data_IF_010586145229
#
_entry.id   IF_010586145229
#
_cell.length_a   1.000
_cell.length_b   1.000
_cell.length_c   1.000
_cell.angle_alpha   90.00
_cell.angle_beta   90.00
_cell.angle_gamma   90.00
#
_symmetry.space_group_name_H-M   'P 1'
#
loop_
_entity.id
_entity.type
_entity.pdbx_description
1 polymer ?
#
# COMPACT_ATOMS: atom_id res chain seq x y z
N UNK A 1 -19.11 -27.91 -8.54
CA UNK A 1 -19.60 -27.62 -9.94
C UNK A 1 -19.74 -26.43 -9.61
N UNK A 2 -19.79 -25.10 -10.44
CA UNK A 2 -20.67 -24.03 -10.95
C UNK A 2 -21.50 -23.76 -12.36
N UNK A 3 -22.23 -23.01 -12.17
CA UNK A 3 -22.93 -22.61 -13.77
C UNK A 3 -22.17 -21.16 -14.05
N UNK A 4 -21.83 -20.81 -15.04
CA UNK A 4 -20.89 -19.79 -15.67
C UNK A 4 -22.15 -19.53 -16.79
N UNK A 5 -22.94 -17.48 -16.75
CA UNK A 5 -23.78 -17.37 -17.78
C UNK A 5 -22.95 -16.37 -18.37
N UNK A 6 -22.72 -16.48 -19.56
CA UNK A 6 -22.57 -14.83 -20.37
C UNK A 6 -23.09 -14.58 -21.37
N UNK A 7 -23.77 -12.92 -20.84
CA UNK A 7 -24.77 -12.08 -21.03
C UNK A 7 -24.49 -11.34 -21.65
N UNK A 8 -25.23 -10.15 -22.77
CA UNK A 8 -24.86 -9.61 -23.53
C UNK A 8 -25.13 -8.41 -22.17
N UNK A 9 -23.99 -7.48 -22.75
CA UNK A 9 -23.92 -6.02 -21.59
C UNK A 9 -25.15 -5.25 -21.75
N UNK A 10 -26.41 -4.81 -20.92
CA UNK A 10 -26.86 -3.97 -21.43
C UNK A 10 -26.63 -2.85 -19.56
N UNK A 11 -27.05 -1.27 -19.95
CA UNK A 11 -27.07 -0.14 -19.26
C UNK A 11 -28.24 -0.24 -18.29
N UNK A 12 -29.34 -1.07 -19.02
CA UNK A 12 -30.37 -1.53 -17.80
C UNK A 12 -30.26 -2.63 -16.80
N UNK A 13 -29.46 -3.22 -17.03
CA UNK A 13 -29.21 -4.52 -16.25
C UNK A 13 -28.24 -4.35 -15.10
N UNK A 14 -28.66 -4.02 -13.77
CA UNK A 14 -27.36 -4.39 -12.94
C UNK A 14 -27.10 -5.54 -12.87
N UNK A 15 -26.07 -5.67 -12.98
CA UNK A 15 -24.84 -6.80 -12.24
C UNK A 15 -24.24 -6.56 -11.16
N UNK A 16 -24.29 -7.59 -10.11
CA UNK A 16 -23.64 -8.34 -9.34
C UNK A 16 -21.87 -7.69 -9.03
N UNK A 17 -21.45 -6.52 -8.03
CA UNK A 17 -20.28 -6.11 -8.14
C UNK A 17 -19.81 -6.57 -6.77
N UNK A 18 -20.10 -6.89 -5.75
CA UNK A 18 -19.59 -7.49 -4.44
C UNK A 18 -19.54 -8.90 -4.77
N UNK A 19 -20.22 -9.76 -5.16
CA UNK A 19 -19.92 -11.09 -5.58
C UNK A 19 -20.20 -12.01 -3.75
N UNK A 20 -21.27 -10.65 -3.11
CA UNK A 20 -21.65 -11.54 -1.58
C UNK A 20 -22.78 -12.29 -1.54
N UNK A 21 -23.70 -12.46 -2.93
CA UNK A 21 -24.76 -12.42 -3.16
C UNK A 21 -24.68 -13.47 -3.90
N UNK A 22 -25.11 -15.06 -4.24
CA UNK A 22 -25.03 -16.35 -4.17
C UNK A 22 -26.60 -17.06 -5.01
N UNK A 23 -26.85 -16.61 -6.61
CA UNK A 23 -27.43 -16.96 -6.66
C UNK A 23 -27.23 -18.75 -7.07
N UNK A 24 -28.38 -19.38 -7.40
CA UNK A 24 -27.86 -21.04 -7.85
C UNK A 24 -29.23 -21.14 -8.87
N UNK A 25 -29.24 -21.96 -9.34
CA UNK A 25 -29.73 -22.64 -10.43
C UNK A 25 -30.23 -24.25 -10.30
N UNK A 26 -31.15 -24.93 -10.07
CA UNK A 26 -32.04 -25.86 -10.05
C UNK A 26 -31.62 -26.84 -11.25
N UNK A 27 -30.48 -27.70 -11.26
CA UNK A 27 -30.47 -29.14 -12.45
C UNK A 27 -30.70 -30.23 -11.62
N UNK A 28 -31.97 -31.09 -12.20
CA UNK A 28 -31.89 -32.42 -11.76
C UNK A 28 -31.62 -32.45 -10.27
N UNK A 29 -32.74 -31.39 -10.03
CA UNK A 29 -32.77 -31.39 -8.22
C UNK A 29 -31.68 -30.92 -7.45
N UNK A 30 -30.30 -30.79 -7.96
CA UNK A 30 -29.00 -30.07 -7.86
C UNK A 30 -29.22 -28.66 -7.67
N UNK A 31 -28.58 -28.06 -6.35
CA UNK A 31 -28.73 -26.68 -6.82
C UNK A 31 -26.83 -26.28 -6.89
N UNK A 32 -26.90 -25.49 -8.04
CA UNK A 32 -25.46 -25.39 -8.18
C UNK A 32 -25.53 -23.81 -8.27
N UNK A 33 -24.38 -23.51 -7.63
CA UNK A 33 -24.21 -21.97 -7.83
C UNK A 33 -24.23 -21.26 -9.01
N UNK A 34 -24.72 -20.12 -9.30
CA UNK A 34 -24.26 -20.01 -11.06
C UNK A 34 -24.17 -18.09 -10.64
N UNK A 35 -23.08 -18.07 -11.48
CA UNK A 35 -22.29 -16.23 -12.10
C UNK A 35 -22.78 -16.20 -13.11
N UNK A 36 -23.39 -14.71 -13.37
CA UNK A 36 -23.78 -13.94 -14.91
C UNK A 36 -22.70 -13.32 -15.22
N UNK A 37 -21.98 -13.19 -15.87
CA UNK A 37 -20.86 -12.46 -16.42
C UNK A 37 -21.53 -11.89 -17.76
N UNK A 38 -21.05 -10.41 -17.51
CA UNK A 38 -21.61 -9.42 -18.92
C UNK A 38 -20.39 -9.63 -20.23
N UNK A 39 -21.08 -9.85 -21.34
CA UNK A 39 -20.11 -9.62 -22.05
C UNK A 39 -20.02 -8.24 -22.74
N UNK A 40 -19.10 -7.54 -23.09
CA UNK A 40 -18.96 -6.36 -23.65
C UNK A 40 -17.89 -6.17 -24.42
N UNK A 41 -17.96 -5.53 -26.08
CA UNK A 41 -17.09 -6.10 -26.72
C UNK A 41 -15.70 -5.39 -26.58
N UNK A 42 -14.30 -5.78 -26.62
CA UNK A 42 -13.18 -5.36 -25.73
C UNK A 42 -12.89 -5.90 -24.57
N UNK A 43 -13.80 -6.85 -24.15
CA UNK A 43 -13.49 -7.82 -22.71
C UNK A 43 -12.32 -9.16 -23.36
N UNK A 44 -11.88 -9.38 -22.76
CA UNK A 44 -11.12 -10.89 -22.81
C UNK A 44 -11.99 -11.76 -22.30
N UNK A 45 -12.81 -12.33 -22.48
CA UNK A 45 -13.74 -13.74 -22.21
C UNK A 45 -12.81 -14.59 -21.30
N UNK A 46 -11.58 -14.85 -22.28
CA UNK A 46 -11.12 -16.03 -21.32
C UNK A 46 -9.98 -15.86 -19.79
N UNK A 47 -9.60 -14.62 -20.19
CA UNK A 47 -9.47 -13.93 -19.04
C UNK A 47 -10.92 -14.09 -17.55
N UNK A 48 -11.37 -13.83 -17.94
CA UNK A 48 -12.43 -13.59 -16.80
C UNK A 48 -12.70 -14.64 -16.52
N UNK A 49 -13.19 -15.86 -17.45
CA UNK A 49 -13.62 -17.28 -17.11
C UNK A 49 -12.58 -17.65 -16.34
N UNK A 50 -11.43 -17.63 -16.62
CA UNK A 50 -10.27 -18.33 -15.89
C UNK A 50 -10.17 -17.09 -14.29
N UNK A 51 -10.53 -16.61 -14.08
CA UNK A 51 -10.94 -15.72 -12.74
C UNK A 51 -11.74 -16.40 -12.58
N UNK A 52 -12.69 -15.95 -12.88
CA UNK A 52 -13.83 -16.79 -12.08
C UNK A 52 -13.65 -18.46 -11.16
N UNK A 53 -13.33 -19.40 -12.70
CA UNK A 53 -13.02 -20.47 -12.11
C UNK A 53 -12.26 -20.56 -11.15
N UNK A 54 -10.67 -20.13 -11.11
CA UNK A 54 -10.22 -19.50 -9.83
C UNK A 54 -11.10 -19.50 -8.38
N UNK A 55 -11.70 -18.31 -8.64
CA UNK A 55 -12.21 -17.65 -7.38
C UNK A 55 -13.30 -18.32 -7.13
N UNK A 56 -13.71 -19.23 -7.76
CA UNK A 56 -14.71 -20.61 -7.39
C UNK A 56 -14.00 -21.25 -6.32
N UNK A 57 -12.57 -22.17 -7.16
CA UNK A 57 -11.93 -22.82 -6.38
C UNK A 57 -11.27 -22.34 -4.96
N UNK A 58 -11.37 -21.35 -4.95
CA UNK A 58 -10.53 -20.33 -3.74
C UNK A 58 -11.65 -20.38 -2.76
N UNK A 59 -13.00 -20.17 -2.92
CA UNK A 59 -14.12 -20.08 -2.49
C UNK A 59 -14.44 -21.62 -1.90
N UNK A 60 -14.38 -22.84 -2.41
CA UNK A 60 -14.66 -24.22 -2.22
C UNK A 60 -13.95 -24.74 -0.96
N UNK A 61 -11.90 -24.21 -0.82
CA UNK A 61 -11.14 -24.26 -0.45
C UNK A 61 -11.22 -23.36 1.06
N UNK A 62 -12.49 -22.55 1.22
CA UNK A 62 -12.58 -21.87 2.16
C UNK A 62 -12.15 -20.33 2.23
N UNK A 63 -11.78 -19.52 1.17
CA UNK A 63 -11.14 -18.30 0.80
C UNK A 63 -12.01 -17.87 0.14
N UNK A 64 -12.93 -16.63 1.20
CA UNK A 64 -13.89 -15.84 0.31
C UNK A 64 -13.25 -14.68 0.07
N UNK A 65 -12.71 -13.96 -0.74
CA UNK A 65 -12.04 -12.60 -1.15
C UNK A 65 -13.16 -11.50 -0.74
N UNK A 66 -14.17 -11.78 -1.37
CA UNK A 66 -15.29 -10.76 -1.32
C UNK A 66 -15.77 -10.26 0.51
N UNK A 67 -15.75 -11.55 0.91
CA UNK A 67 -15.86 -11.62 2.57
C UNK A 67 -14.71 -10.95 3.27
N UNK A 68 -13.70 -11.49 3.06
CA UNK A 68 -12.21 -11.08 3.41
C UNK A 68 -12.22 -9.33 3.39
N UNK A 69 -12.49 -9.02 2.05
CA UNK A 69 -12.52 -7.76 1.51
C UNK A 69 -13.49 -6.80 2.53
N UNK A 70 -14.86 -7.32 2.74
CA UNK A 70 -15.48 -6.32 3.74
C UNK A 70 -15.50 -6.58 5.11
N UNK A 71 -14.87 -7.54 5.68
CA UNK A 71 -14.29 -7.90 7.09
C UNK A 71 -13.05 -6.25 7.32
N UNK A 72 -12.29 -6.52 6.46
CA UNK A 72 -10.70 -5.47 6.48
C UNK A 72 -11.93 -4.02 6.65
N UNK A 73 -12.50 -3.97 5.33
CA UNK A 73 -12.81 -2.29 5.01
C UNK A 73 -13.94 -2.01 6.75
N UNK A 74 -14.06 -3.11 7.14
CA UNK A 74 -15.40 -2.79 8.05
C UNK A 74 -13.95 -2.43 9.67
N UNK A 75 -13.19 -2.65 9.40
CA UNK A 75 -11.79 -2.77 10.81
C UNK A 75 -11.59 -1.01 10.42
N UNK A 76 -11.12 -0.72 8.97
CA UNK A 76 -10.75 0.57 8.60
C UNK A 76 -11.51 1.48 9.17
N UNK A 77 -12.93 1.59 8.84
CA UNK A 77 -13.75 2.28 9.01
C UNK A 77 -13.87 2.33 10.51
N UNK A 78 -13.79 1.60 11.44
CA UNK A 78 -13.53 2.10 12.91
C UNK A 78 -12.45 2.70 12.83
N UNK A 79 -11.33 2.17 12.59
CA UNK A 79 -9.80 2.72 12.63
C UNK A 79 -10.13 4.55 12.53
N UNK A 80 -10.52 4.90 11.25
CA UNK A 80 -10.90 6.18 10.82
C UNK A 80 -11.56 7.15 11.41
N UNK A 81 -12.87 6.19 12.06
CA UNK A 81 -13.79 7.29 12.48
C UNK A 81 -12.91 8.07 14.01
N UNK A 82 -11.89 6.95 14.40
CA UNK A 82 -10.98 6.96 15.39
C UNK A 82 -10.32 8.29 15.50
N UNK A 83 -9.59 7.76 14.23
CA UNK A 83 -8.42 9.53 13.33
C UNK A 83 -9.32 10.27 13.15
N UNK A 84 -10.69 10.74 12.60
CA UNK A 84 -10.70 11.63 12.21
C UNK A 84 -11.55 12.82 13.45
N UNK A 85 -11.69 11.79 14.79
CA UNK A 85 -11.88 13.04 15.86
C UNK A 85 -10.17 13.55 16.62
N UNK A 86 -9.35 12.89 16.44
CA UNK A 86 -8.14 13.72 16.78
C UNK A 86 -6.97 14.60 15.77
N UNK A 87 -7.59 15.15 14.31
CA UNK A 87 -7.10 15.94 13.56
C UNK A 87 -6.94 17.38 14.09
N UNK A 88 -5.86 17.75 14.72
CA UNK A 88 -5.64 19.04 14.68
C UNK A 88 -5.01 18.92 13.54
N UNK A 89 -4.28 19.95 12.90
CA UNK A 89 -2.93 20.20 11.89
C UNK A 89 -1.64 20.38 11.66
N UNK A 90 -1.48 18.82 12.47
CA UNK A 90 -0.09 18.49 12.41
C UNK A 90 -0.31 16.61 12.72
N UNK A 91 0.38 16.17 11.40
CA UNK A 91 0.65 14.98 10.93
C UNK A 91 0.51 13.89 12.56
N UNK A 92 -0.13 13.87 13.17
CA UNK A 92 0.45 12.89 14.49
C UNK A 92 0.23 11.23 13.90
N UNK A 93 1.87 10.75 13.69
CA UNK A 93 2.46 9.27 13.80
C UNK A 93 1.59 8.43 14.88
N UNK A 94 0.40 7.78 14.67
CA UNK A 94 0.48 6.62 15.71
C UNK A 94 1.75 5.60 15.70
N UNK A 95 2.09 6.01 16.56
CA UNK A 95 3.34 4.70 17.22
C UNK A 95 2.84 3.29 16.90
N UNK A 96 1.52 2.84 17.37
CA UNK A 96 1.29 1.65 17.14
C UNK A 96 0.95 0.88 15.52
N UNK A 97 0.81 1.79 14.78
CA UNK A 97 1.01 1.30 13.42
C UNK A 97 2.71 1.48 12.95
N UNK A 98 3.60 2.77 13.49
CA UNK A 98 5.07 2.12 13.23
C UNK A 98 5.89 1.11 13.33
N UNK A 99 5.84 0.98 15.24
CA UNK A 99 5.97 -0.22 15.74
C UNK A 99 5.33 -1.51 14.67
N UNK A 100 4.43 -2.21 14.76
CA UNK A 100 3.84 -3.25 13.33
C UNK A 100 4.28 -3.11 11.82
N UNK A 101 4.12 -2.06 11.38
CA UNK A 101 4.67 -2.14 10.10
C UNK A 101 6.14 -2.13 9.98
N UNK A 102 6.78 -1.37 10.35
CA UNK A 102 8.83 -1.49 10.35
C UNK A 102 9.47 -2.22 11.64
N UNK A 103 8.80 -2.95 11.99
CA UNK A 103 9.12 -4.19 12.87
C UNK A 103 9.90 -3.25 13.92
N UNK A 104 9.73 -2.43 14.73
CA UNK A 104 9.96 -1.91 15.89
C UNK A 104 9.96 -2.03 17.16
N UNK A 105 10.48 -1.93 18.61
CA UNK A 105 10.05 -2.31 19.67
C UNK A 105 10.55 -0.88 20.26
N UNK A 106 9.26 -0.82 20.84
CA UNK A 106 9.66 0.89 22.01
C UNK A 106 10.10 -0.24 22.97
N UNK A 107 11.17 1.03 23.67
CA UNK A 107 12.20 0.68 24.39
C UNK A 107 12.24 1.71 25.15
N UNK A 108 11.92 3.03 25.14
CA UNK A 108 11.47 4.04 26.32
C UNK A 108 10.86 5.31 25.55
N UNK A 109 10.94 6.32 26.31
CA UNK A 109 9.44 7.15 26.09
C UNK A 109 8.03 6.80 26.76
N UNK A 110 7.01 8.27 26.86
CA UNK A 110 5.58 7.66 27.56
C UNK A 110 4.91 8.06 26.14
N UNK A 111 5.40 9.36 25.41
CA UNK A 111 4.59 9.67 24.70
C UNK A 111 3.81 8.60 23.10
N UNK A 112 2.22 8.57 23.32
CA UNK A 112 1.49 7.77 22.52
C UNK A 112 1.91 7.87 20.76
N UNK A 113 2.76 9.11 20.82
CA UNK A 113 2.60 10.29 19.27
C UNK A 113 3.88 10.91 19.18
N UNK A 114 4.15 10.56 17.87
CA UNK A 114 5.37 10.67 16.92
C UNK A 114 5.09 12.08 16.24
N UNK A 115 5.75 12.85 16.58
CA UNK A 115 5.23 14.70 15.67
C UNK A 115 6.72 14.23 14.62
N UNK A 116 6.65 14.14 13.09
CA UNK A 116 7.62 14.01 12.52
C UNK A 116 7.11 14.41 11.34
N UNK A 117 7.53 15.71 10.62
CA UNK A 117 6.83 16.45 9.76
C UNK A 117 8.12 16.47 8.23
N UNK A 118 9.14 15.16 8.58
CA UNK A 118 9.75 14.86 7.24
C UNK A 118 9.90 13.73 7.03
N UNK A 119 9.55 13.28 6.12
CA UNK A 119 10.33 11.47 5.57
C UNK A 119 11.21 11.53 5.75
N UNK A 120 12.27 12.25 5.72
CA UNK A 120 13.78 12.09 5.50
C UNK A 120 14.29 11.53 7.06
N UNK A 121 14.79 10.45 7.27
CA UNK A 121 15.67 10.11 8.26
C UNK A 121 16.83 10.94 8.74
N UNK A 122 17.09 11.16 9.77
CA UNK A 122 18.41 12.17 10.04
C UNK A 122 19.12 11.18 10.91
N UNK A 123 20.43 11.47 10.82
CA UNK A 123 21.70 10.69 10.97
C UNK A 123 22.44 11.59 11.66
N UNK A 124 22.51 11.46 12.81
CA UNK A 124 23.19 12.71 13.96
C UNK A 124 24.96 12.76 13.31
N UNK A 125 25.51 13.54 13.53
CA UNK A 125 27.15 14.04 12.74
C UNK A 125 27.88 14.28 14.24
N UNK A 126 27.19 14.87 15.50
CA UNK A 126 27.62 15.95 17.09
C UNK A 126 28.92 16.29 16.37
N UNK A 127 28.32 17.51 15.75
CA UNK A 127 29.24 18.44 15.24
C UNK A 127 28.63 19.99 15.51
N UNK A 128 29.22 20.71 16.10
CA UNK A 128 28.63 22.50 15.75
C UNK A 128 27.60 22.88 15.17
N UNK A 129 27.96 22.50 13.62
CA UNK A 129 26.82 23.16 12.92
C UNK A 129 26.34 22.05 12.64
N UNK A 130 25.92 21.35 13.54
CA UNK A 130 24.56 19.88 13.30
C UNK A 130 23.88 20.54 14.31
N UNK A 131 23.61 21.41 15.52
CA UNK A 131 22.67 21.59 16.50
C UNK A 131 21.52 22.27 15.90
N UNK A 132 20.97 22.78 14.70
CA UNK A 132 19.64 23.03 14.19
C UNK A 132 19.27 21.58 13.10
N UNK A 133 20.04 20.93 12.74
CA UNK A 133 19.79 19.96 12.13
C UNK A 133 18.78 18.60 12.84
N UNK A 134 17.88 18.31 12.13
CA UNK A 134 16.93 17.29 12.74
C UNK A 134 15.59 17.00 13.00
N UNK A 135 15.62 18.30 14.11
CA UNK A 135 14.16 18.74 14.69
C UNK A 135 13.10 18.02 13.88
N UNK A 136 12.15 17.60 13.94
CA UNK A 136 11.17 17.26 14.07
C UNK A 136 11.05 15.92 12.85
N UNK A 137 12.71 15.15 13.06
CA UNK A 137 12.86 13.80 11.83
C UNK A 137 12.77 12.44 13.08
N UNK A 138 12.92 11.54 12.47
CA UNK A 138 13.34 10.28 13.05
C UNK A 138 14.81 10.55 13.23
N UNK A 139 15.55 10.29 14.39
CA UNK A 139 16.83 10.33 14.19
C UNK A 139 17.48 8.13 14.74
N UNK A 140 18.48 8.44 13.11
CA UNK A 140 18.66 7.28 13.63
C UNK A 140 19.84 6.66 14.31
N UNK A 141 20.49 5.66 15.24
CA UNK A 141 21.72 5.20 15.71
C UNK A 141 22.48 4.23 15.11
N UNK A 142 22.49 4.03 13.81
CA UNK A 142 23.34 2.81 13.24
C UNK A 142 24.64 2.46 14.09
N UNK A 143 25.09 0.97 13.02
CA UNK A 143 25.90 1.11 13.66
C UNK A 143 27.78 2.13 13.21
N UNK A 144 27.89 2.66 12.29
CA UNK A 144 28.84 3.73 11.96
C UNK A 144 28.33 5.03 13.13
N UNK A 145 27.59 5.57 13.42
CA UNK A 145 27.01 6.28 14.33
C UNK A 145 27.94 6.01 15.74
N UNK A 146 27.34 4.55 16.40
CA UNK A 146 27.75 4.21 17.48
C UNK A 146 29.38 3.67 17.61
N UNK A 147 29.85 3.02 16.24
CA UNK A 147 31.40 3.33 16.41
C UNK A 147 32.07 4.74 16.51
N UNK A 148 31.12 5.56 15.74
CA UNK A 148 32.02 6.97 15.89
C UNK A 148 31.70 7.52 17.60
N UNK A 149 30.90 7.53 17.85
CA UNK A 149 30.64 7.82 19.69
C UNK A 149 31.70 6.86 20.10
N UNK A 150 31.92 5.70 20.27
CA UNK A 150 32.79 4.86 21.04
C UNK A 150 33.97 5.22 20.61
N UNK A 151 34.66 5.90 20.02
CA UNK A 151 35.71 6.67 19.73
C UNK A 151 35.84 7.50 20.60
N UNK A 152 35.25 8.28 21.30
CA UNK A 152 35.27 9.63 22.31
C UNK A 152 35.39 8.62 24.06
N UNK A 153 36.71 9.48 24.96
CA UNK A 153 36.47 9.14 26.12
C UNK A 153 34.98 9.31 26.38
N UNK A 154 35.11 8.33 27.50
CA UNK A 154 33.62 8.61 28.53
C UNK A 154 33.05 10.01 28.63
N UNK A 155 34.48 10.75 29.40
CA UNK A 155 33.56 12.06 29.76
C UNK A 155 33.47 12.98 28.32
N UNK A 156 33.85 13.13 26.95
CA UNK A 156 33.97 13.61 25.87
C UNK A 156 32.74 13.58 25.36
N UNK A 157 32.34 11.99 25.23
CA UNK A 157 31.16 11.05 24.47
C UNK A 157 29.79 11.79 25.70
N UNK A 158 29.67 11.66 27.05
CA UNK A 158 28.76 12.27 28.06
C UNK A 158 28.50 13.89 27.40
N UNK A 159 29.69 15.02 27.17
CA UNK A 159 29.51 16.04 26.90
C UNK A 159 29.05 16.55 25.77
N UNK A 160 29.33 15.15 24.70
CA UNK A 160 28.55 15.40 23.24
C UNK A 160 26.92 15.16 23.43
N UNK A 161 26.60 13.97 24.05
CA UNK A 161 25.29 13.66 24.55
C UNK A 161 24.54 14.59 24.99
N UNK A 162 24.67 15.00 25.83
CA UNK A 162 24.50 16.34 27.06
C UNK A 162 23.37 17.42 25.98
N UNK A 163 24.97 17.31 25.09
CA UNK A 163 24.62 18.97 24.28
C UNK A 163 23.94 18.30 23.20
N UNK A 164 23.23 16.89 22.88
CA UNK A 164 22.99 16.64 21.36
C UNK A 164 21.59 16.39 22.25
N UNK A 165 20.95 15.71 23.28
CA UNK A 165 19.80 16.04 23.83
C UNK A 165 19.30 17.41 24.76
N UNK A 166 20.09 18.73 24.17
CA UNK A 166 19.73 19.49 24.57
C UNK A 166 18.38 20.04 23.63
N UNK A 167 18.70 19.39 21.99
CA UNK A 167 17.60 20.07 21.12
C UNK A 167 16.34 18.99 21.77
N UNK A 168 15.49 19.46 20.63
CA UNK A 168 13.75 18.79 20.64
C UNK A 168 13.73 17.89 19.61
N UNK A 169 14.24 16.20 20.08
CA UNK A 169 14.31 15.26 19.02
C UNK A 169 12.29 14.32 19.37
N UNK A 170 11.98 13.88 17.97
CA UNK A 170 11.08 13.11 17.69
C UNK A 170 10.81 12.33 18.36
N UNK A 171 12.14 11.44 17.84
CA UNK A 171 12.09 9.85 18.13
C UNK A 171 13.85 9.48 18.04
N UNK A 172 13.76 8.19 18.41
CA UNK A 172 15.39 7.81 17.84
C UNK A 172 15.25 6.21 17.70
N UNK A 173 16.00 5.85 16.27
CA UNK A 173 15.72 4.61 16.22
C UNK A 173 17.14 4.14 16.53
N UNK A 174 17.76 2.94 17.03
CA UNK A 174 19.20 2.47 17.49
C UNK A 174 18.69 0.60 17.13
N UNK A 175 20.31 0.66 16.26
CA UNK A 175 20.45 -0.81 16.17
C UNK A 175 20.51 -1.40 17.65
N UNK A 176 19.25 -2.43 17.71
CA UNK A 176 19.23 -3.21 19.10
C UNK A 176 20.63 -3.80 19.19
N UNK A 177 21.90 -4.06 18.94
CA UNK A 177 23.39 -4.73 19.00
C UNK A 177 24.25 -3.26 19.04
N UNK A 178 23.79 -1.83 19.22
CA UNK A 178 24.64 -0.82 18.97
C UNK A 178 24.78 -0.84 20.84
N UNK A 179 26.56 -0.63 20.44
CA UNK A 179 27.21 -0.41 21.87
C UNK A 179 27.51 0.93 22.50
N UNK A 180 26.42 1.61 21.96
CA UNK A 180 25.82 3.01 23.20
C UNK A 180 24.45 2.77 23.18
N UNK A 181 23.61 1.99 22.98
CA UNK A 181 22.61 2.08 23.64
C UNK A 181 21.91 1.56 24.93
N UNK A 182 23.03 1.50 25.93
CA UNK A 182 22.68 1.61 27.42
C UNK A 182 22.60 3.00 27.42
N UNK A 183 23.60 3.79 27.21
CA UNK A 183 23.72 5.23 27.14
C UNK A 183 22.76 6.35 26.65
N UNK A 184 22.42 5.87 25.31
CA UNK A 184 21.15 6.57 24.44
C UNK A 184 19.73 6.05 25.21
N UNK A 185 19.46 5.22 25.78
CA UNK A 185 18.48 5.05 26.87
C UNK A 185 18.09 5.36 28.31
N UNK A 186 19.63 5.70 28.91
CA UNK A 186 19.24 6.95 29.94
C UNK A 186 18.84 8.12 29.27
N UNK A 187 19.57 8.74 28.65
CA UNK A 187 19.02 9.87 27.91
C UNK A 187 17.30 10.33 27.61
N UNK A 188 16.80 8.87 26.78
CA UNK A 188 15.54 8.91 26.48
C UNK A 188 14.63 8.72 27.12
N UNK A 189 15.16 8.14 28.50
CA UNK A 189 14.10 8.02 29.69
C UNK A 189 14.31 9.36 30.34
N UNK A 190 15.27 9.89 31.11
CA UNK A 190 15.51 11.11 31.27
C UNK A 190 14.28 12.56 30.79
N UNK A 191 14.72 12.97 29.48
CA UNK A 191 14.11 13.28 28.39
C UNK A 191 12.80 13.08 28.21
N UNK A 192 12.21 11.98 27.99
CA UNK A 192 11.10 11.43 27.80
C UNK A 192 10.71 11.41 26.38
N UNK A 193 11.93 10.95 25.48
CA UNK A 193 11.81 10.70 24.31
C UNK A 193 11.66 9.14 23.48
N UNK A 194 10.65 9.31 23.40
CA UNK A 194 10.59 7.75 22.17
C UNK A 194 11.89 6.74 21.70
N UNK A 195 11.88 5.99 22.32
CA UNK A 195 13.53 5.37 21.69
C UNK A 195 12.75 3.60 20.74
N UNK A 196 12.99 3.43 19.92
CA UNK A 196 12.74 2.38 19.51
C UNK A 196 14.38 1.40 18.78
N UNK A 197 14.11 0.29 19.03
CA UNK A 197 14.89 -0.74 18.54
C UNK A 197 14.14 -1.83 17.70
N UNK A 198 15.33 -2.48 16.34
CA UNK A 198 14.54 -3.22 15.29
C UNK A 198 14.50 -4.47 15.88
N UNK A 199 13.50 -5.62 15.35
CA UNK A 199 13.29 -6.66 15.67
C UNK A 199 13.94 -7.64 15.01
N UNK A 200 13.98 -7.25 13.82
CA UNK A 200 14.82 -7.95 12.84
C UNK A 200 15.94 -7.60 12.18
N UNK A 201 16.31 -8.09 11.02
CA UNK A 201 18.18 -6.61 10.29
C UNK A 201 17.53 -5.27 10.53
N UNK A 202 18.68 -4.83 10.73
CA UNK A 202 18.31 -3.13 10.94
C UNK A 202 18.07 -2.38 9.82
N UNK A 203 18.69 -3.08 8.66
CA UNK A 203 18.78 -2.03 7.24
C UNK A 203 17.35 -2.77 6.75
N UNK A 204 16.60 -3.58 6.59
CA UNK A 204 15.26 -3.90 6.86
C UNK A 204 14.24 -2.84 7.35
N UNK A 205 14.34 -3.00 8.49
CA UNK A 205 13.59 -1.88 9.48
C UNK A 205 13.93 -0.57 8.72
N UNK A 206 15.28 -0.26 8.28
CA UNK A 206 15.71 1.36 8.27
C UNK A 206 14.34 1.46 6.80
N UNK A 207 14.55 0.45 5.65
CA UNK A 207 13.78 0.78 4.85
C UNK A 207 12.25 0.64 4.84
N UNK A 208 11.67 -0.36 5.93
CA UNK A 208 10.32 -0.18 6.21
C UNK A 208 10.05 1.22 6.93
N UNK A 209 10.70 1.72 7.55
CA UNK A 209 10.38 3.09 8.45
C UNK A 209 10.53 4.44 7.92
N UNK A 210 11.52 3.93 6.12
CA UNK A 210 11.54 5.24 5.89
C UNK A 210 10.16 4.98 4.52
N UNK A 211 9.75 3.96 3.89
CA UNK A 211 8.65 3.90 3.09
C UNK A 211 7.52 4.50 4.01
N UNK A 212 7.34 4.00 5.33
CA UNK A 212 6.01 4.55 5.98
C UNK A 212 5.95 6.28 6.40
N UNK A 213 7.27 6.06 6.51
CA UNK A 213 7.57 7.66 6.73
C UNK A 213 7.01 8.50 5.52
N UNK A 214 7.53 8.56 4.29
CA UNK A 214 7.55 8.56 2.88
C UNK A 214 5.72 8.68 2.76
N UNK A 215 5.50 7.51 2.89
CA UNK A 215 3.78 7.53 2.70
C UNK A 215 3.37 8.79 3.34
N UNK A 216 3.00 8.38 4.49
CA UNK A 216 2.30 9.77 5.92
C UNK A 216 2.66 10.95 5.80
N UNK A 217 3.54 10.83 5.85
CA UNK A 217 4.39 12.83 5.93
C UNK A 217 4.68 13.76 4.39
N UNK A 218 4.65 12.71 3.52
CA UNK A 218 4.80 13.63 2.49
C UNK A 218 3.28 13.98 1.49
N UNK A 219 3.33 15.41 0.82
CA UNK A 219 2.04 15.37 -0.10
C UNK A 219 1.66 13.94 -0.97
N UNK A 220 0.53 14.03 -0.83
CA UNK A 220 -0.48 13.10 -0.97
C UNK A 220 -1.66 13.03 -1.73
N UNK A 221 -2.26 12.26 -2.81
CA UNK A 221 -3.38 12.47 -3.47
C UNK A 221 -4.00 11.29 -3.68
N UNK A 222 -5.17 10.99 -4.21
CA UNK A 222 -5.80 9.59 -4.65
C UNK A 222 -6.65 10.03 -5.95
N UNK A 223 -6.58 8.90 -6.52
CA UNK A 223 -6.41 8.89 -8.08
C UNK A 223 -7.30 7.60 -8.38
N UNK A 224 -8.91 7.74 -9.07
CA UNK A 224 -9.28 6.76 -9.56
C UNK A 224 -8.65 5.99 -10.94
N UNK A 225 -8.44 5.27 -10.72
CA UNK A 225 -7.45 4.07 -11.69
C UNK A 225 -7.02 2.54 -11.39
N UNK A 226 -6.21 2.39 -12.08
CA UNK A 226 -5.53 0.79 -11.81
C UNK A 226 -4.19 1.18 -12.28
N UNK A 227 -2.82 1.11 -11.26
CA UNK A 227 -1.71 1.09 -10.89
C UNK A 227 -1.13 -0.10 -10.89
N UNK A 228 -0.17 -0.59 -12.24
CA UNK A 228 0.19 -1.75 -12.97
C UNK A 228 1.86 -1.28 -13.24
N UNK A 229 2.64 -2.41 -12.70
CA UNK A 229 3.96 -2.99 -13.50
C UNK A 229 4.22 -3.26 -14.50
N UNK A 230 4.49 -2.92 -15.50
CA UNK A 230 4.50 -3.32 -17.15
C UNK A 230 5.98 -3.24 -17.49
N UNK A 231 6.67 -3.90 -17.21
CA UNK A 231 8.04 -4.09 -18.18
C UNK A 231 9.00 -3.59 -16.93
N UNK A 232 8.83 -3.58 -16.25
CA UNK A 232 9.33 -1.97 -14.42
C UNK A 232 9.03 -0.89 -14.68
N UNK A 233 8.05 -0.74 -15.81
CA UNK A 233 7.53 0.89 -15.71
C UNK A 233 6.60 0.65 -14.53
N UNK A 234 6.11 1.53 -13.92
CA UNK A 234 4.97 2.24 -13.15
C UNK A 234 3.77 2.92 -14.53
N UNK A 235 2.86 2.09 -14.64
CA UNK A 235 1.33 2.35 -15.31
C UNK A 235 0.28 2.71 -14.92
N UNK A 236 0.13 4.47 -14.71
CA UNK A 236 -1.75 4.39 -14.34
C UNK A 236 -2.21 4.29 -15.07
N UNK A 237 -3.46 3.20 -14.85
CA UNK A 237 -4.33 3.39 -16.22
C UNK A 237 -5.65 4.14 -15.56
N UNK A 238 -6.25 5.35 -16.41
CA UNK A 238 -7.35 6.29 -15.82
C UNK A 238 -8.43 5.72 -16.90
N UNK A 239 -9.38 6.74 -16.90
CA UNK A 239 -10.67 6.72 -17.82
C UNK A 239 -11.94 6.98 -16.96
N UNK A 240 -13.09 6.85 -17.70
CA UNK A 240 -14.31 6.68 -16.98
C UNK A 240 -15.10 5.65 -16.40
N UNK A 241 -15.53 5.74 -15.16
CA UNK A 241 -15.74 4.71 -14.70
C UNK A 241 -16.27 3.27 -15.71
N UNK A 242 -16.13 1.84 -15.60
CA UNK A 242 -16.58 1.37 -16.23
C UNK A 242 -16.25 0.99 -18.25
N UNK A 243 -14.82 1.72 -18.23
CA UNK A 243 -14.41 1.77 -19.37
C UNK A 243 -13.55 0.29 -19.91
N UNK A 244 -13.15 -0.57 -18.35
CA UNK A 244 -12.91 -1.55 -18.57
C UNK A 244 -11.18 -1.65 -18.19
N UNK A 245 -11.02 -0.54 -17.29
CA UNK A 245 -9.73 -0.45 -16.49
C UNK A 245 -9.02 -1.67 -15.75
N UNK A 246 -10.29 -2.13 -14.89
CA UNK A 246 -9.84 -3.21 -14.05
C UNK A 246 -9.65 -4.78 -14.70
N UNK A 247 -10.30 -4.89 -15.90
CA UNK A 247 -10.78 -5.72 -16.80
C UNK A 247 -9.16 -5.65 -17.42
N UNK A 248 -8.67 -4.62 -17.88
CA UNK A 248 -7.32 -4.45 -18.85
C UNK A 248 -6.03 -4.68 -17.71
N UNK A 249 -6.30 -4.51 -16.24
CA UNK A 249 -5.44 -4.53 -15.31
C UNK A 249 -5.23 -6.23 -14.67
N UNK A 250 -6.30 -6.95 -15.10
CA UNK A 250 -6.38 -8.25 -15.26
C UNK A 250 -5.71 -8.90 -15.94
N UNK A 251 -6.02 -8.49 -17.29
CA UNK A 251 -5.59 -9.19 -18.70
C UNK A 251 -4.13 -8.90 -18.12
N UNK A 252 -3.19 -8.19 -18.17
CA UNK A 252 -2.13 -7.50 -18.06
C UNK A 252 -1.31 -8.45 -16.72
N UNK A 253 -2.46 -8.86 -15.52
CA UNK A 253 -1.74 -9.89 -14.70
C UNK A 253 -1.06 -10.96 -15.08
N UNK A 254 -2.46 -11.78 -16.17
CA UNK A 254 -2.31 -12.93 -16.92
C UNK A 254 -0.93 -12.91 -17.67
N UNK A 255 -0.51 -11.99 -18.51
CA UNK A 255 0.48 -11.84 -19.15
C UNK A 255 1.78 -11.63 -18.68
N UNK A 256 1.89 -11.59 -16.81
CA UNK A 256 3.08 -11.47 -16.10
C UNK A 256 3.36 -10.21 -15.18
N UNK A 257 2.67 -9.24 -15.62
CA UNK A 257 2.80 -7.65 -15.15
C UNK A 257 2.46 -8.09 -13.67
N UNK A 258 2.62 -6.94 -12.58
CA UNK A 258 2.43 -6.58 -11.73
C UNK A 258 1.07 -5.57 -11.37
N UNK A 259 0.06 -6.56 -10.17
CA UNK A 259 -0.76 -4.95 -10.15
C UNK A 259 0.10 -4.61 -8.85
N UNK A 260 -0.27 -3.06 -8.56
CA UNK A 260 0.00 -2.01 -7.20
C UNK A 260 -1.74 -2.08 -6.63
N UNK A 261 -2.44 -1.10 -7.23
CA UNK A 261 -4.20 -1.19 -6.88
C UNK A 261 -4.85 -1.00 -8.20
N UNK A 262 -6.03 -1.28 -7.26
CA UNK A 262 -7.01 -0.97 -8.31
C UNK A 262 -7.99 -0.27 -7.72
N UNK A 263 -9.20 0.56 -7.78
CA UNK A 263 -9.93 1.02 -8.03
C UNK A 263 -9.39 2.45 -7.32
N UNK A 264 -8.82 2.89 -6.70
CA UNK A 264 -7.93 3.85 -5.81
C UNK A 264 -6.78 3.93 -5.49
N UNK A 265 -6.00 4.61 -6.11
CA UNK A 265 -4.72 4.79 -5.85
C UNK A 265 -4.29 5.83 -5.49
N UNK A 266 -3.43 5.41 -4.36
CA UNK A 266 -2.65 7.03 -3.39
C UNK A 266 -1.80 7.45 -3.65
N UNK A 267 -1.31 8.14 -4.24
CA UNK A 267 -0.10 9.01 -5.13
C UNK A 267 0.33 9.89 -4.19
N UNK A 268 2.01 9.53 -3.82
CA UNK A 268 2.63 10.16 -2.80
C UNK A 268 3.89 11.13 -3.83
N UNK A 269 4.24 11.98 -3.80
CA UNK A 269 5.20 12.75 -3.75
C UNK A 269 6.51 12.81 -2.88
N UNK A 270 7.44 11.88 -3.31
CA UNK A 270 8.78 11.92 -2.56
C UNK A 270 9.57 13.06 -2.82
N UNK A 271 10.47 13.20 -1.53
CA UNK A 271 11.65 14.09 -1.33
C UNK A 271 12.06 14.25 -2.78
N UNK A 272 12.28 13.10 -3.61
CA UNK A 272 13.25 13.60 -4.55
C UNK A 272 12.51 13.90 -5.84
N UNK A 273 10.85 14.67 -5.47
CA UNK A 273 10.01 14.85 -6.21
C UNK A 273 9.73 13.65 -7.46
N UNK A 274 9.54 12.72 -7.01
CA UNK A 274 9.00 11.41 -7.96
C UNK A 274 7.53 11.36 -7.28
N UNK A 275 7.06 11.26 -7.99
CA UNK A 275 5.69 10.29 -8.09
C UNK A 275 5.54 8.93 -7.77
N UNK A 276 5.25 8.26 -6.63
CA UNK A 276 4.91 6.94 -6.08
C UNK A 276 3.28 6.41 -5.99
N UNK A 277 3.36 5.25 -6.57
CA UNK A 277 1.39 5.39 -6.44
C UNK A 277 1.91 3.84 -5.21
N UNK A 278 0.87 3.67 -4.44
CA UNK A 278 0.71 2.65 -3.35
C UNK A 278 -0.40 2.20 -3.75
N UNK A 279 -0.65 0.77 -3.43
CA UNK A 279 -1.91 0.06 -2.56
C UNK A 279 -2.39 0.64 -1.90
N UNK A 280 -4.20 0.60 -2.12
CA UNK A 280 -4.40 1.22 -0.79
C UNK A 280 -4.44 0.26 0.56
N UNK A 281 -4.83 0.90 1.59
CA UNK A 281 -4.79 0.08 3.00
C UNK A 281 -5.37 -1.14 2.86
N UNK A 282 -6.11 -1.45 1.88
CA UNK A 282 -6.69 -2.77 1.78
C UNK A 282 -6.04 -3.57 0.27
N UNK A 283 -5.19 -4.17 0.13
CA UNK A 283 -4.31 -4.82 -0.82
C UNK A 283 -4.64 -5.34 -1.67
N UNK A 284 -3.83 -5.94 -2.79
CA UNK A 284 -4.33 -6.49 -3.86
C UNK A 284 -5.92 -7.22 -4.07
N UNK A 285 -6.91 -6.34 -4.06
CA UNK A 285 -8.05 -6.76 -4.05
C UNK A 285 -8.57 -5.75 -5.68
N UNK A 286 -9.35 -6.54 -6.53
CA UNK A 286 -9.52 -5.97 -7.54
C UNK A 286 -11.20 -6.32 -7.88
N UNK A 287 -11.77 -5.40 -8.03
CA UNK A 287 -13.56 -5.41 -8.54
C UNK A 287 -13.63 -5.78 -10.28
N UNK A 288 -14.08 -7.00 -10.57
CA UNK A 288 -14.24 -7.35 -11.61
C UNK A 288 -16.09 -7.41 -12.18
N UNK A 289 -17.25 -7.27 -12.83
CA UNK A 289 -18.31 -6.86 -12.89
C UNK A 289 -18.37 -8.36 -13.57
N UNK A 290 -19.69 -8.94 -12.78
CA UNK A 290 -20.14 -9.94 -12.57
C UNK A 290 -19.58 -11.09 -12.13
N UNK A 291 -18.12 -10.93 -12.21
CA UNK A 291 -17.64 -11.95 -10.76
C UNK A 291 -17.34 -11.49 -8.92
N UNK A 292 -17.45 -10.19 -8.87
CA UNK A 292 -17.33 -9.49 -7.88
C UNK A 292 -15.96 -9.12 -7.65
N UNK A 293 -15.10 -9.30 -6.36
CA UNK A 293 -14.46 -8.85 -5.71
C UNK A 293 -13.36 -9.98 -5.85
N UNK A 294 -11.73 -10.15 -6.03
CA UNK A 294 -10.98 -11.27 -6.38
C UNK A 294 -9.67 -10.37 -5.78
N UNK A 295 -9.17 -11.40 -5.28
CA UNK A 295 -7.91 -10.91 -4.08
C UNK A 295 -6.72 -11.64 -5.24
N UNK A 296 -6.05 -10.59 -6.63
CA UNK A 296 -5.07 -11.08 -6.88
C UNK A 296 -3.79 -12.03 -6.82
N UNK A 297 -3.58 -11.52 -5.40
CA UNK A 297 -2.00 -12.49 -4.58
C UNK A 297 -2.64 -13.73 -4.51
N UNK A 298 -4.06 -14.27 -3.83
CA UNK A 298 -4.86 -15.71 -3.91
C UNK A 298 -4.89 -16.15 -5.63
N UNK A 299 -5.17 -15.39 -6.56
CA UNK A 299 -5.50 -15.93 -7.41
C UNK A 299 -4.36 -16.13 -8.62
N UNK A 300 -3.25 -15.62 -8.32
CA UNK A 300 -2.16 -15.19 -8.92
C UNK A 300 -0.60 -15.51 -8.52
N UNK A 301 -0.63 -15.45 -7.26
CA UNK A 301 0.56 -15.49 -6.21
C UNK A 301 1.27 -14.27 -5.91
N UNK A 302 2.37 -14.27 -5.21
CA UNK A 302 2.99 -13.26 -4.94
C UNK A 302 3.70 -12.25 -5.67
N UNK A 303 4.10 -13.13 -6.93
CA UNK A 303 4.80 -12.48 -7.95
C UNK A 303 4.26 -11.61 -8.49
N UNK A 304 2.22 -11.69 -8.41
CA UNK A 304 1.50 -11.02 -9.48
C UNK A 304 1.24 -9.63 -9.09
N UNK A 305 1.80 -8.91 -7.80
CA UNK A 305 1.39 -7.75 -7.08
C UNK A 305 2.56 -7.25 -6.55
N UNK A 306 2.50 -5.77 -6.33
CA UNK A 306 3.49 -5.09 -5.51
C UNK A 306 3.00 -4.13 -5.15
N UNK A 307 3.72 -3.51 -3.49
CA UNK A 307 2.99 -2.51 -2.61
C UNK A 307 3.17 -1.15 -3.17
N UNK A 308 3.80 -0.84 -4.13
CA UNK A 308 4.07 0.61 -4.07
C UNK A 308 4.90 0.12 -5.70
N UNK A 309 5.27 1.52 -6.82
CA UNK A 309 5.77 1.53 -7.72
C UNK A 309 5.89 3.09 -8.15
N UNK A 310 7.13 3.65 -8.69
CA UNK A 310 7.24 4.89 -9.12
C UNK A 310 6.04 5.34 -10.51
N UNK A 311 5.11 6.12 -10.57
CA UNK A 311 4.63 6.20 -12.00
C UNK A 311 5.44 6.87 -13.16
N UNK A 312 5.80 6.05 -14.23
CA UNK A 312 6.51 6.47 -15.16
C UNK A 312 5.69 7.67 -16.29
N UNK A 313 4.27 6.72 -16.43
CA UNK A 313 2.98 6.52 -17.12
C UNK A 313 1.91 6.38 -16.99
N UNK A 314 1.21 7.58 -17.70
CA UNK A 314 -0.64 7.82 -17.20
C UNK A 314 -0.94 7.29 -18.46
N UNK A 315 -2.03 6.25 -18.57
CA UNK A 315 -2.67 5.91 -20.09
C UNK A 315 -4.06 6.16 -19.62
N UNK A 316 -4.91 7.06 -20.26
CA UNK A 316 -6.30 7.29 -20.26
C UNK A 316 -7.00 6.27 -20.94
N UNK A 317 -7.81 5.51 -20.80
CA UNK A 317 -8.66 4.75 -21.83
C UNK A 317 -9.83 5.28 -22.17
N UNK A 318 -10.15 6.09 -23.20
CA UNK A 318 -11.05 6.49 -23.86
C UNK A 318 -12.30 5.80 -24.66
N UNK A 319 -13.88 6.04 -24.06
CA UNK A 319 -14.44 5.64 -25.39
C UNK A 319 -14.72 6.34 -26.41
N UNK A 320 -14.31 5.42 -28.07
CA UNK A 320 -14.64 5.81 -29.29
C UNK A 320 -15.88 5.96 -29.12
N UNK A 321 -16.61 7.39 -29.51
CA UNK A 321 -17.52 7.81 -29.79
C UNK A 321 -17.68 7.51 -31.18
N UNK A 322 -16.80 7.28 -32.09
CA UNK A 322 -16.65 7.30 -33.80
C UNK A 322 -16.62 5.56 -33.98
N UNK A 323 -16.73 4.70 -33.16
CA UNK A 323 -16.46 3.10 -33.47
C UNK A 323 -17.67 2.14 -34.73
N UNK A 324 -18.90 3.42 -34.85
CA UNK A 324 -19.93 3.13 -35.12
C UNK A 324 -19.40 3.09 -36.81
N UNK A 325 -18.45 3.24 -37.48
CA UNK A 325 -17.96 3.46 -38.47
C UNK A 325 -17.46 2.69 -38.97
N UNK A 326 -16.45 1.70 -38.61
CA UNK A 326 -15.69 0.95 -39.17
C UNK A 326 -15.79 -0.01 -39.16
N UNK A 327 -17.43 -0.39 -39.74
CA UNK A 327 -18.11 -1.58 -40.06
C UNK A 327 -17.91 -2.11 -41.37
N UNK A 328 -18.20 -0.84 -42.19
CA UNK A 328 -17.91 -1.01 -43.88
C UNK A 328 -17.08 -0.29 -44.66
N UNK A 329 -15.98 -1.00 -44.57
CA UNK A 329 -14.64 -0.64 -45.28
C UNK A 329 -14.59 -2.41 -46.07
N UNK A 330 -15.33 -2.84 -47.09
CA UNK A 330 -15.34 -3.66 -47.92
C UNK A 330 -14.36 -2.84 -49.07
N UNK A 331 -12.81 -3.66 -48.96
CA UNK A 331 -11.73 -4.19 -49.56
C UNK A 331 -12.74 -4.31 -50.99
N UNK A 332 -13.19 -3.56 -51.63
CA UNK A 332 -13.16 -3.85 -53.33
C UNK A 332 -11.45 -3.65 -53.77
N UNK A 333 -10.83 -4.61 -54.66
CA UNK A 333 -10.12 -5.07 -55.90
C UNK A 333 -9.02 -3.37 -56.30
#
# INVERSE_FOLDING_TARGET
>A
DMLLILENWSPKKKFERLGLDEEFEKILDINIPKTIVPIKTGRSLSVIVEAVALNHRLKSMGENSSMTFFDETKKLIGRNKMRAEKISDKKLFLIETFENKAGLKKIAGKESELFIDSPVLYYPVFEASDLQNGIDRLHVFDEDISVRLAKFSDTERTKILEKYFERKISGILINKESSVKNEILKYCEIKNINLYENTDEFNITLDLAEDLLEFEVSPHTTVHGVLMEIYGLGVLITGKSGVGKSETGLELVTRGHRLIADDRVEIVLTPDKILKGYCGEIPYFMELRGVGIVNVKSLYGIGAVKESKSINMVVEIVEDEASEFIGNQTLTE
#
